data_IF_193221639858
#
_entry.id   IF_193221639858
#
_cell.length_a   1.000
_cell.length_b   1.000
_cell.length_c   1.000
_cell.angle_alpha   90.00
_cell.angle_beta   90.00
_cell.angle_gamma   90.00
#
_symmetry.space_group_name_H-M   'P 1'
#
loop_
_entity.id
_entity.type
_entity.pdbx_description
1 polymer ?
#
# COMPACT_ATOMS: atom_id res chain seq x y z
N UNK A 1 69.67 -34.91 13.03
CA UNK A 1 68.40 -35.36 12.75
C UNK A 1 67.31 -33.73 12.72
N UNK A 2 66.83 -33.22 11.83
CA UNK A 2 66.64 -32.39 11.54
C UNK A 2 65.41 -32.57 10.06
N UNK A 3 64.00 -32.58 10.43
CA UNK A 3 62.66 -32.71 9.55
C UNK A 3 62.00 -31.67 9.57
N UNK A 4 62.24 -30.85 8.31
CA UNK A 4 61.04 -30.38 7.52
C UNK A 4 59.77 -30.06 8.36
N UNK A 5 59.64 -28.52 8.47
CA UNK A 5 58.38 -27.76 7.81
C UNK A 5 57.97 -27.14 6.93
N UNK A 6 57.99 -27.45 5.81
CA UNK A 6 57.30 -26.81 4.61
C UNK A 6 55.66 -27.31 4.05
N UNK A 7 54.71 -26.51 3.88
CA UNK A 7 53.42 -27.23 3.13
C UNK A 7 52.76 -26.95 4.68
N UNK A 8 52.54 -25.60 4.69
CA UNK A 8 50.98 -25.58 5.37
C UNK A 8 50.51 -24.01 4.79
N UNK A 9 51.04 -23.30 3.63
CA UNK A 9 50.07 -21.98 3.88
C UNK A 9 49.40 -21.72 1.95
N UNK A 10 49.46 -22.85 1.54
CA UNK A 10 48.72 -22.69 -0.30
C UNK A 10 47.28 -23.22 -0.66
N UNK A 11 46.95 -23.55 0.81
CA UNK A 11 45.26 -24.81 1.15
C UNK A 11 44.15 -22.92 1.39
N UNK A 12 44.73 -21.70 2.32
CA UNK A 12 44.02 -21.42 2.84
C UNK A 12 43.25 -20.03 1.72
N UNK A 13 44.75 -19.80 0.76
CA UNK A 13 44.27 -18.35 -0.25
C UNK A 13 43.73 -19.09 -0.95
N UNK A 14 43.51 -20.17 -1.51
CA UNK A 14 42.36 -20.62 -2.75
C UNK A 14 41.14 -21.05 -2.44
N UNK A 15 40.64 -21.33 -1.46
CA UNK A 15 39.57 -21.40 -0.25
C UNK A 15 38.45 -20.47 -0.31
N UNK A 16 39.03 -18.95 0.12
CA UNK A 16 38.46 -17.77 -0.13
C UNK A 16 38.44 -16.98 -1.75
N UNK A 17 39.10 -17.57 -2.57
CA UNK A 17 38.45 -16.91 -3.86
C UNK A 17 37.44 -18.05 -4.70
N UNK A 18 37.09 -19.30 -4.37
CA UNK A 18 35.66 -19.91 -4.69
C UNK A 18 35.02 -19.67 -4.00
N UNK A 19 35.10 -18.73 -2.65
CA UNK A 19 33.74 -18.39 -1.48
C UNK A 19 33.11 -16.96 -2.64
N UNK A 20 34.14 -15.82 -2.83
CA UNK A 20 34.57 -14.80 -3.72
C UNK A 20 33.18 -15.05 -4.95
N UNK A 21 33.46 -16.03 -5.83
CA UNK A 21 33.12 -16.22 -7.35
C UNK A 21 31.46 -17.13 -6.53
N UNK A 22 31.26 -17.55 -5.69
CA UNK A 22 29.88 -18.01 -5.54
C UNK A 22 29.10 -17.22 -5.00
N UNK A 23 29.65 -16.46 -4.34
CA UNK A 23 28.40 -14.93 -3.57
C UNK A 23 27.99 -13.82 -5.06
N UNK A 24 28.55 -14.16 -6.09
CA UNK A 24 27.85 -13.52 -7.24
C UNK A 24 26.90 -13.63 -7.81
N UNK A 25 26.58 -15.26 -7.88
CA UNK A 25 25.69 -15.77 -8.42
C UNK A 25 24.24 -15.92 -8.19
N UNK A 26 23.91 -15.32 -6.66
CA UNK A 26 22.71 -15.60 -5.96
C UNK A 26 21.99 -14.04 -6.25
N UNK A 27 22.34 -13.23 -7.08
CA UNK A 27 21.52 -12.08 -7.49
C UNK A 27 20.13 -12.61 -8.82
N UNK A 28 19.22 -12.90 -8.18
CA UNK A 28 17.82 -13.05 -9.15
C UNK A 28 18.27 -11.73 -10.29
N UNK A 29 18.89 -12.34 -11.17
CA UNK A 29 18.95 -11.44 -12.68
C UNK A 29 17.72 -10.78 -13.36
N UNK A 30 16.07 -11.45 -12.53
CA UNK A 30 14.95 -11.51 -13.78
C UNK A 30 14.24 -11.19 -12.91
N UNK A 31 14.08 -9.65 -11.92
CA UNK A 31 12.53 -9.26 -11.51
C UNK A 31 12.19 -8.47 -13.14
N UNK A 32 11.15 -9.45 -13.92
CA UNK A 32 10.27 -9.13 -14.60
C UNK A 32 9.43 -7.67 -13.69
N UNK A 33 9.85 -6.64 -15.12
CA UNK A 33 8.58 -5.83 -14.41
C UNK A 33 7.17 -5.65 -14.18
N UNK A 34 6.62 -5.32 -12.77
CA UNK A 34 5.27 -5.73 -12.87
C UNK A 34 4.39 -4.96 -13.89
N UNK A 35 3.50 -6.22 -14.41
CA UNK A 35 2.76 -5.75 -15.41
C UNK A 35 1.83 -4.56 -14.89
N UNK A 36 1.66 -3.66 -16.19
CA UNK A 36 0.81 -2.51 -15.83
C UNK A 36 -0.72 -3.29 -15.59
N UNK A 37 -1.37 -2.51 -14.67
CA UNK A 37 -2.69 -2.68 -14.47
C UNK A 37 -3.58 -2.00 -15.31
N UNK A 38 -4.85 -2.14 -16.03
CA UNK A 38 -5.40 -1.24 -16.50
C UNK A 38 -5.28 -0.08 -16.14
N UNK A 39 -5.71 1.08 -17.56
CA UNK A 39 -6.35 2.52 -16.71
C UNK A 39 -7.99 2.50 -16.90
N UNK A 40 -8.47 3.27 -16.01
CA UNK A 40 -9.74 2.83 -15.63
C UNK A 40 -9.64 4.91 -16.06
N UNK A 41 -11.17 5.07 -16.97
CA UNK A 41 -11.08 6.50 -17.15
C UNK A 41 -11.46 7.10 -16.28
N UNK A 42 -12.14 7.28 -15.26
CA UNK A 42 -12.70 8.03 -13.97
C UNK A 42 -11.37 8.03 -12.86
N UNK A 43 -10.83 7.08 -12.58
CA UNK A 43 -9.65 6.92 -11.31
C UNK A 43 -8.12 7.03 -11.67
N UNK A 44 -8.13 6.75 -13.20
CA UNK A 44 -7.00 6.48 -13.99
C UNK A 44 -6.24 5.32 -14.07
N UNK A 45 -4.49 5.63 -13.64
CA UNK A 45 -4.13 4.07 -13.50
C UNK A 45 -4.11 3.21 -12.16
N UNK A 46 -4.63 2.14 -12.66
CA UNK A 46 -4.97 0.91 -11.63
C UNK A 46 -3.52 0.76 -10.67
N UNK A 47 -3.59 0.53 -9.70
CA UNK A 47 -2.81 0.01 -9.14
C UNK A 47 -2.60 -1.33 -8.60
N UNK A 48 -1.36 -2.10 -8.11
CA UNK A 48 -1.09 -2.91 -6.87
C UNK A 48 -1.09 -2.67 -5.62
N UNK A 49 -2.27 -2.50 -4.74
CA UNK A 49 -1.74 -1.56 -3.85
C UNK A 49 -0.82 -2.44 -2.25
N UNK A 50 0.35 -1.22 -2.44
CA UNK A 50 1.26 -1.83 -1.01
C UNK A 50 0.69 -2.49 0.08
N UNK A 51 1.49 -2.76 0.88
CA UNK A 51 1.39 -2.76 2.37
C UNK A 51 1.39 -1.88 3.02
N UNK A 52 0.98 -1.10 3.67
CA UNK A 52 1.25 0.25 4.57
C UNK A 52 1.22 0.96 3.90
N UNK A 53 0.72 1.54 2.75
CA UNK A 53 -0.08 2.15 1.90
C UNK A 53 -1.03 3.27 2.90
N UNK A 54 -1.49 4.42 2.17
CA UNK A 54 -2.54 5.01 2.41
C UNK A 54 -3.58 4.58 1.57
N UNK A 55 -3.57 3.57 0.27
CA UNK A 55 -4.46 2.91 -0.88
C UNK A 55 -4.93 1.52 0.02
N UNK A 56 -3.71 1.21 0.71
CA UNK A 56 -4.34 0.29 1.25
C UNK A 56 -5.33 0.03 2.77
N UNK A 57 -5.17 1.65 3.66
CA UNK A 57 -5.81 1.76 4.63
C UNK A 57 -7.16 2.29 4.17
N UNK A 58 -7.14 3.11 2.82
CA UNK A 58 -8.47 3.49 1.37
C UNK A 58 -9.01 2.03 1.84
N UNK A 59 -8.73 1.02 1.05
CA UNK A 59 -9.27 -0.03 0.47
C UNK A 59 -10.03 -1.05 1.51
N UNK A 60 -9.12 -0.56 2.77
CA UNK A 60 -9.79 -1.46 4.12
C UNK A 60 -10.71 -0.95 4.55
N UNK A 61 -10.79 0.46 4.54
CA UNK A 61 -11.80 0.96 5.32
C UNK A 61 -13.37 1.14 4.38
N UNK A 62 -12.82 0.84 2.71
CA UNK A 62 -13.83 0.78 2.02
C UNK A 62 -14.79 -0.87 1.74
N UNK A 63 -14.15 -1.19 2.34
CA UNK A 63 -14.57 -2.90 2.47
C UNK A 63 -14.97 -3.80 4.02
N UNK A 64 -14.85 -2.70 4.94
CA UNK A 64 -15.59 -3.11 6.32
C UNK A 64 -17.01 -2.25 6.72
N UNK A 65 -17.71 -2.91 7.37
CA UNK A 65 -19.39 -2.61 7.34
C UNK A 65 -19.42 -1.17 8.45
N UNK A 66 -19.96 -0.48 7.90
CA UNK A 66 -19.89 0.95 8.44
C UNK A 66 -20.74 1.05 9.93
N UNK A 67 -20.30 1.63 11.04
CA UNK A 67 -20.54 1.40 12.14
C UNK A 67 -19.71 2.90 13.48
N UNK A 68 -20.17 2.38 14.59
CA UNK A 68 -19.38 3.29 15.42
C UNK A 68 -17.78 3.57 15.53
N UNK A 69 -17.23 1.87 15.47
CA UNK A 69 -16.24 1.69 15.40
C UNK A 69 -15.10 1.81 14.05
N UNK A 70 -15.49 1.95 12.66
CA UNK A 70 -15.35 2.79 11.99
C UNK A 70 -14.89 3.97 11.94
N UNK A 71 -15.97 4.58 12.41
CA UNK A 71 -15.66 6.27 12.91
C UNK A 71 -14.76 6.53 13.54
N UNK A 72 -14.35 5.54 14.70
CA UNK A 72 -13.25 5.59 15.84
C UNK A 72 -12.22 5.21 15.01
N UNK A 73 -11.84 4.55 13.91
CA UNK A 73 -10.73 4.11 13.42
C UNK A 73 -10.18 4.99 12.35
N UNK A 74 -11.03 5.32 11.87
CA UNK A 74 -10.56 6.34 10.57
C UNK A 74 -10.40 7.78 10.62
N UNK A 75 -11.84 8.61 11.70
CA UNK A 75 -11.95 10.03 11.94
C UNK A 75 -11.55 10.59 12.63
N UNK A 76 -10.42 11.15 12.82
CA UNK A 76 -9.72 12.21 14.20
C UNK A 76 -10.81 12.43 14.57
N UNK A 77 -10.81 12.28 16.66
CA UNK A 77 -11.23 12.70 17.60
C UNK A 77 -12.07 14.26 17.22
N UNK A 78 -11.39 15.18 17.01
CA UNK A 78 -11.96 16.52 16.48
C UNK A 78 -12.78 16.72 15.23
N UNK A 79 -12.72 15.63 14.73
CA UNK A 79 -14.06 16.07 13.13
C UNK A 79 -15.42 15.19 13.09
N UNK A 80 -15.39 13.64 14.68
CA UNK A 80 -16.23 12.97 14.33
C UNK A 80 -17.37 13.30 13.97
N UNK A 81 -17.86 14.42 14.85
CA UNK A 81 -19.28 14.54 14.85
C UNK A 81 -19.32 15.71 13.71
N UNK A 82 -18.81 16.25 12.97
CA UNK A 82 -19.36 16.73 11.60
C UNK A 82 -18.42 16.22 10.55
N UNK A 83 -17.73 15.06 10.83
CA UNK A 83 -17.91 14.04 9.82
C UNK A 83 -19.11 12.94 9.51
N UNK A 84 -19.55 12.67 10.58
CA UNK A 84 -20.87 11.93 11.11
C UNK A 84 -22.14 12.31 10.45
N UNK A 85 -21.80 13.46 10.58
CA UNK A 85 -23.17 14.65 10.34
C UNK A 85 -23.19 14.78 8.30
N UNK A 86 -22.01 14.85 7.97
CA UNK A 86 -22.02 14.87 6.72
C UNK A 86 -22.12 13.89 5.87
N UNK A 87 -21.19 12.69 6.23
CA UNK A 87 -21.26 11.14 5.74
C UNK A 87 -21.99 10.05 6.06
N UNK A 88 -22.96 10.50 7.16
CA UNK A 88 -23.45 8.92 7.69
C UNK A 88 -24.57 8.07 6.80
N UNK A 89 -25.05 8.86 5.99
CA UNK A 89 -25.90 8.25 5.09
C UNK A 89 -25.40 7.68 3.64
N UNK A 90 -24.30 8.77 3.28
CA UNK A 90 -23.44 8.09 2.22
C UNK A 90 -22.53 6.79 2.99
N UNK A 91 -22.66 6.71 4.07
CA UNK A 91 -21.52 5.68 4.38
C UNK A 91 -22.52 4.59 4.38
N UNK A 92 -23.63 4.70 5.27
CA UNK A 92 -24.69 3.64 5.66
C UNK A 92 -25.34 3.11 4.11
N UNK A 93 -24.88 3.58 3.09
CA UNK A 93 -25.35 2.90 1.90
C UNK A 93 -24.35 2.58 0.68
N UNK A 94 -23.22 3.05 1.11
CA UNK A 94 -21.77 3.06 0.54
C UNK A 94 -21.15 1.65 0.76
N UNK A 95 -21.21 1.23 2.23
CA UNK A 95 -20.45 0.23 2.68
C UNK A 95 -21.23 -0.94 3.12
N UNK A 96 -20.12 -1.98 3.20
CA UNK A 96 -18.71 -2.11 2.80
C UNK A 96 -18.97 -2.45 0.70
N UNK A 97 -17.81 -2.00 0.51
CA UNK A 97 -17.39 -2.55 -1.11
C UNK A 97 -16.77 -3.82 -1.32
N UNK A 98 -17.20 -4.16 -2.58
CA UNK A 98 -16.80 -4.92 -3.00
C UNK A 98 -16.01 -4.74 -4.63
N UNK A 99 -15.11 -5.90 -4.72
CA UNK A 99 -14.43 -5.34 -5.84
C UNK A 99 -13.43 -4.14 -6.32
N UNK A 100 -12.86 -3.95 -5.31
CA UNK A 100 -12.50 -2.52 -5.61
C UNK A 100 -11.55 -2.38 -5.76
N UNK A 101 -11.12 -1.31 -6.63
CA UNK A 101 -9.87 -1.19 -7.46
C UNK A 101 -8.95 0.20 -6.89
N UNK A 102 -8.00 0.43 -6.77
CA UNK A 102 -7.12 1.52 -6.34
C UNK A 102 -6.63 1.98 -7.51
N UNK A 103 -6.09 3.83 -7.27
CA UNK A 103 -5.13 4.22 -7.84
C UNK A 103 -4.21 4.83 -7.18
N UNK A 104 -3.01 4.96 -7.88
CA UNK A 104 -2.20 5.80 -7.11
C UNK A 104 -2.87 6.86 -6.58
N UNK A 105 -2.67 7.60 -5.50
CA UNK A 105 -3.03 9.20 -4.56
C UNK A 105 -2.36 9.64 -5.24
N UNK A 106 -3.12 11.41 -5.23
CA UNK A 106 -2.56 12.41 -5.81
C UNK A 106 -2.31 13.40 -4.52
N UNK A 107 -1.01 13.74 -4.65
CA UNK A 107 -0.30 14.37 -3.31
C UNK A 107 -0.87 15.93 -3.35
N UNK A 108 -1.61 16.15 -2.39
CA UNK A 108 -1.90 17.83 -2.62
C UNK A 108 -1.50 18.87 -1.03
N UNK A 109 -0.50 18.93 -1.06
CA UNK A 109 0.75 19.41 0.50
C UNK A 109 0.65 18.18 1.05
N UNK A 110 -0.51 17.98 2.15
CA UNK A 110 -0.24 17.29 3.06
C UNK A 110 -0.96 16.25 2.74
N UNK A 111 -2.34 16.51 1.70
CA UNK A 111 -3.59 16.17 1.93
C UNK A 111 -3.10 14.60 0.58
N UNK A 112 -3.57 13.56 1.12
CA UNK A 112 -3.14 12.18 0.09
C UNK A 112 -4.91 12.04 -0.52
N UNK A 113 -5.48 12.45 -1.58
CA UNK A 113 -6.27 11.90 -2.62
C UNK A 113 -6.46 10.50 -2.80
N UNK A 114 -7.21 9.83 -2.51
CA UNK A 114 -6.79 7.90 -2.85
C UNK A 114 -8.24 7.67 -3.94
N UNK A 115 -8.50 7.65 -5.24
CA UNK A 115 -8.95 7.36 -5.90
C UNK A 115 -9.51 5.80 -5.67
N UNK A 116 -10.82 5.53 -6.12
CA UNK A 116 -11.28 4.26 -6.29
C UNK A 116 -12.76 3.98 -7.00
N UNK A 117 -12.37 2.85 -7.62
CA UNK A 117 -13.87 2.19 -7.87
C UNK A 117 -14.19 0.79 -7.42
N UNK A 118 -15.47 0.84 -7.92
CA UNK A 118 -16.07 -1.06 -7.55
C UNK A 118 -17.05 -1.03 -8.97
N UNK A 119 -17.01 -2.42 -8.96
CA UNK A 119 -17.69 -3.12 -9.87
C UNK A 119 -19.00 -3.90 -9.22
N UNK A 120 -19.90 -3.96 -8.14
CA UNK A 120 -20.54 -4.49 -7.53
C UNK A 120 -20.86 -4.17 -6.59
N UNK A 121 -22.45 -3.76 -6.67
CA UNK A 121 -23.35 -4.42 -7.20
C UNK A 121 -23.59 -3.91 -8.84
N UNK A 122 -22.84 -2.30 -8.76
CA UNK A 122 -22.68 -1.71 -9.73
C UNK A 122 -21.54 -0.81 -10.13
N UNK A 123 -20.88 -0.27 -11.33
CA UNK A 123 -19.95 0.10 -11.57
C UNK A 123 -20.18 1.73 -10.21
N UNK A 124 -19.40 2.21 -9.75
CA UNK A 124 -18.99 3.31 -9.21
C UNK A 124 -17.79 3.96 -8.55
N UNK A 125 -17.42 4.81 -7.99
CA UNK A 125 -16.47 5.73 -7.95
C UNK A 125 -16.08 6.96 -7.49
N UNK A 126 -15.04 7.58 -6.85
CA UNK A 126 -14.84 7.94 -5.81
C UNK A 126 -13.51 8.89 -5.01
N UNK A 127 -13.33 9.45 -4.28
CA UNK A 127 -11.95 9.47 -3.86
C UNK A 127 -12.42 9.81 -2.33
N UNK A 128 -11.17 9.01 -1.74
CA UNK A 128 -10.99 9.52 0.20
C UNK A 128 -9.41 10.23 -0.09
N UNK A 129 -10.09 11.39 1.04
CA UNK A 129 -8.84 12.08 1.17
C UNK A 129 -8.43 11.98 2.39
N UNK A 130 -6.92 11.35 2.57
CA UNK A 130 -6.72 10.96 3.94
C UNK A 130 -5.25 12.13 4.12
N UNK A 131 -4.88 12.29 5.38
CA UNK A 131 -3.51 12.84 5.65
C UNK A 131 -2.86 12.32 6.75
N UNK A 132 -1.51 12.48 6.76
CA UNK A 132 -0.89 11.57 7.99
C UNK A 132 -0.46 12.43 9.42
N UNK A 133 -1.15 11.88 9.92
CA UNK A 133 -0.86 12.52 11.55
C UNK A 133 0.35 12.95 11.92
N UNK A 134 0.38 13.08 13.29
CA UNK A 134 1.67 13.53 14.07
C UNK A 134 2.06 12.10 14.40
N UNK A 135 1.80 11.53 14.52
CA UNK A 135 2.07 9.57 14.86
C UNK A 135 2.31 8.59 13.78
N UNK A 136 2.30 9.97 12.42
CA UNK A 136 2.27 8.59 10.98
C UNK A 136 1.45 8.15 11.03
N UNK A 137 0.30 8.33 11.44
CA UNK A 137 -0.98 7.39 11.06
C UNK A 137 -2.03 8.08 9.91
N UNK A 138 -2.37 7.46 9.30
CA UNK A 138 -3.45 7.96 7.87
C UNK A 138 -4.63 8.59 8.68
N UNK A 139 -5.51 9.99 8.77
CA UNK A 139 -7.07 9.59 9.17
C UNK A 139 -7.33 10.11 7.71
N UNK A 140 -8.53 10.16 7.77
CA UNK A 140 -10.17 10.44 7.16
C UNK A 140 -10.25 11.95 7.20
N UNK A 141 -10.46 12.56 6.56
CA UNK A 141 -11.53 14.02 6.31
C UNK A 141 -12.19 14.13 5.54
N UNK A 142 -12.44 13.20 4.52
CA UNK A 142 -13.45 13.72 3.59
C UNK A 142 -13.39 12.36 2.27
N UNK A 143 -14.57 12.07 2.23
CA UNK A 143 -14.87 11.65 0.75
C UNK A 143 -16.21 11.70 -0.21
N UNK A 144 -16.09 11.38 -1.40
CA UNK A 144 -16.69 11.91 -2.14
C UNK A 144 -16.83 10.48 -3.20
N UNK A 145 -17.91 10.55 -3.87
CA UNK A 145 -18.52 9.18 -4.60
C UNK A 145 -19.30 9.75 -5.86
N UNK A 146 -19.50 9.02 -6.89
CA UNK A 146 -20.16 9.00 -8.15
C UNK A 146 -20.36 7.77 -8.85
N UNK A 147 -22.23 8.06 -9.33
CA UNK A 147 -22.22 6.97 -10.26
C UNK A 147 -22.11 7.42 -11.79
#
# INVERSE_FOLDING_TARGET
MKRLLVVKEDKILRSCILLLFASLFCFPLFSSPAPLLPIDKNIGQIIAVEPQSVEEQAKRSLSQDYSLAWIETYVPDSLRTGFVHTYDRLLAALLPLEQIQMATHIQRGHLLEVPFCHHAPAYGYGSMTWMQNEDGKFVLLSLSVHE
#
